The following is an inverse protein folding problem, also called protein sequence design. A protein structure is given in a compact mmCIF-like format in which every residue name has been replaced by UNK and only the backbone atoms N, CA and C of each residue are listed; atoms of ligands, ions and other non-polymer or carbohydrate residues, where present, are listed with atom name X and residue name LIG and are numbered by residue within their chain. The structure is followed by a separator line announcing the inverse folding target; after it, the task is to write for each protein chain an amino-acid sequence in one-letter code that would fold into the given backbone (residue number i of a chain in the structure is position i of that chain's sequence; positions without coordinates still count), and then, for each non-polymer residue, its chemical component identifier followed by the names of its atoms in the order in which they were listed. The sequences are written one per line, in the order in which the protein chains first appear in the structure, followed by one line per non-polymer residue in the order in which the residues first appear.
data_IF_914643675234
#
_entry.id   IF_914643675234
#
_cell.length_a   1.000
_cell.length_b   1.000
_cell.length_c   1.000
_cell.angle_alpha   90.00
_cell.angle_beta   90.00
_cell.angle_gamma   90.00
#
_symmetry.space_group_name_H-M   'P 1'
#
loop_
_entity.id
_entity.type
_entity.pdbx_description
1 polymer ?
#
# COMPACT_ATOMS: atom_id res chain seq x y z
N UNK A 1 -4.08 6.13 -4.01
CA UNK A 1 -2.62 6.38 -4.06
C UNK A 1 -1.68 7.64 -2.98
N UNK A 2 -2.28 8.48 -3.44
CA UNK A 2 -1.80 9.88 -2.62
C UNK A 2 -1.98 9.88 -1.10
N UNK A 3 -3.51 9.07 -0.83
CA UNK A 3 -3.89 8.96 0.46
C UNK A 3 -2.95 8.11 1.00
N UNK A 4 -2.49 6.87 0.61
CA UNK A 4 -1.38 6.30 1.46
C UNK A 4 0.03 7.06 1.68
N UNK A 5 0.76 7.72 0.41
CA UNK A 5 1.46 8.35 0.60
C UNK A 5 1.90 9.54 1.33
N UNK A 6 0.48 10.12 1.72
CA UNK A 6 0.48 11.24 2.79
C UNK A 6 0.06 10.99 4.45
N UNK A 7 0.13 9.20 4.63
CA UNK A 7 0.07 8.52 5.35
C UNK A 7 0.88 8.19 6.34
N UNK A 8 2.54 7.98 5.41
CA UNK A 8 4.03 7.83 5.81
C UNK A 8 4.27 8.29 6.96
N UNK A 9 3.82 9.76 6.95
CA UNK A 9 4.46 10.50 8.09
C UNK A 9 3.38 10.75 9.05
N UNK A 10 2.40 11.01 9.28
CA UNK A 10 1.47 11.35 9.57
C UNK A 10 1.06 9.68 10.76
N UNK A 11 -0.25 9.91 11.09
CA UNK A 11 -0.46 8.46 12.75
C UNK A 11 -0.73 7.91 12.39
N UNK A 12 -0.22 6.48 12.85
CA UNK A 12 -0.18 4.99 12.84
C UNK A 12 -1.91 4.41 12.23
N UNK A 13 -2.43 4.95 12.64
CA UNK A 13 -4.50 4.64 12.77
C UNK A 13 -4.66 5.29 10.81
N UNK A 14 -4.06 6.12 10.32
CA UNK A 14 -4.25 6.55 9.07
C UNK A 14 -3.51 5.71 8.21
N UNK A 15 -2.44 5.16 8.18
CA UNK A 15 -1.70 4.18 7.42
C UNK A 15 -2.04 3.24 7.52
N UNK A 16 -2.30 2.51 8.57
CA UNK A 16 -3.38 1.09 8.64
C UNK A 16 -4.54 1.35 7.97
N UNK A 17 -5.78 2.27 8.18
CA UNK A 17 -7.04 2.44 7.68
C UNK A 17 -6.54 2.11 6.20
N UNK A 18 -5.61 3.51 4.94
CA UNK A 18 -5.34 3.16 3.92
C UNK A 18 -4.92 2.15 3.48
N UNK A 19 -4.21 1.59 4.18
CA UNK A 19 -3.30 0.27 3.85
C UNK A 19 -4.38 -0.78 3.47
N UNK A 20 -5.23 -0.97 4.33
CA UNK A 20 -6.33 -1.76 4.10
C UNK A 20 -7.55 -1.70 3.29
N UNK A 21 -7.76 -0.20 2.86
CA UNK A 21 -8.86 -0.26 1.99
C UNK A 21 -7.62 -0.33 0.43
N UNK A 22 -7.01 -0.02 0.47
CA UNK A 22 -6.02 -0.98 -0.79
C UNK A 22 -5.86 -2.26 -1.23
N UNK A 23 -5.82 -2.43 -0.24
CA UNK A 23 -5.72 -3.72 0.13
C UNK A 23 -7.14 -4.84 -0.63
N UNK A 24 -8.27 -4.59 -0.31
CA UNK A 24 -9.61 -4.75 -0.34
C UNK A 24 -9.71 -4.25 -2.14
N UNK A 25 -9.53 -2.86 -2.34
CA UNK A 25 -9.64 -2.56 -4.05
C UNK A 25 -8.76 -3.17 -4.84
N UNK A 26 -7.26 -3.62 -4.46
CA UNK A 26 -6.41 -4.72 -5.15
C UNK A 26 -7.02 -6.05 -5.52
N UNK A 27 -7.33 -6.84 -4.41
CA UNK A 27 -8.30 -8.17 -3.68
C UNK A 27 -8.79 -7.84 -5.55
N UNK A 28 -10.08 -7.35 -5.15
CA UNK A 28 -11.62 -7.10 -6.78
C UNK A 28 -10.68 -7.09 -7.72
N UNK A 29 -9.48 -5.98 -7.88
CA UNK A 29 -9.25 -6.29 -9.50
C UNK A 29 -7.61 -7.35 -9.94
N UNK A 30 -7.76 -8.08 -8.75
CA UNK A 30 -7.07 -9.68 -8.85
C UNK A 30 -5.41 -8.82 -9.02
N UNK A 31 -5.06 -7.81 -8.75
CA UNK A 31 -3.77 -7.23 -8.29
C UNK A 31 -3.37 -8.02 -7.48
N UNK A 32 -2.89 -9.26 -7.34
CA UNK A 32 -2.25 -10.17 -5.94
C UNK A 32 -1.20 -9.48 -5.09
N UNK A 33 -0.59 -8.96 -6.29
CA UNK A 33 1.04 -8.16 -5.25
C UNK A 33 0.66 -7.03 -4.52
N UNK A 34 -0.09 -6.19 -5.10
CA UNK A 34 -0.38 -4.98 -4.33
C UNK A 34 -1.34 -5.08 -3.70
N UNK A 35 -2.04 -6.56 -3.42
CA UNK A 35 -2.98 -6.61 -1.73
C UNK A 35 -1.87 -7.31 -0.99
N UNK A 36 -1.14 -8.12 -1.35
CA UNK A 36 0.30 -8.71 -0.29
C UNK A 36 0.95 -7.74 0.23
N UNK A 37 1.50 -6.90 -0.57
CA UNK A 37 2.10 -5.87 0.17
C UNK A 37 1.70 -4.56 0.88
N UNK A 38 0.25 -4.79 0.26
CA UNK A 38 -0.88 -3.55 1.08
C UNK A 38 -1.27 -4.15 2.51
N UNK A 39 -1.36 -5.61 3.11
CA UNK A 39 -1.06 -6.23 3.58
C UNK A 39 -0.38 -6.13 4.87
N UNK A 40 1.18 -5.81 3.86
CA UNK A 40 2.75 -6.24 5.24
C UNK A 40 2.87 -4.53 5.36
N UNK A 41 1.75 -3.37 4.63
CA UNK A 41 2.00 -2.10 5.17
C UNK A 41 0.61 -2.14 6.29
N UNK A 42 -0.77 -2.65 5.85
CA UNK A 42 -1.65 -2.24 7.17
C UNK A 42 -1.35 -3.07 8.40
N UNK A 43 -0.17 -4.33 8.47
CA UNK A 43 0.99 -5.30 9.62
C UNK A 43 1.27 -4.31 10.11
N UNK A 44 2.31 -3.82 9.39
CA UNK A 44 3.63 -2.76 9.69
C UNK A 44 3.15 -1.00 10.08
N UNK A 45 1.89 -0.87 11.02
CA UNK A 45 1.80 0.06 10.86
C UNK A 45 2.76 1.28 12.25
N UNK A 46 3.54 0.40 12.91
CA UNK A 46 4.61 0.75 13.72
C UNK A 46 5.73 0.90 13.33
N UNK A 47 5.98 0.41 12.03
CA UNK A 47 7.33 0.83 11.26
C UNK A 47 7.40 1.97 10.68
N UNK A 48 8.86 2.46 11.04
CA UNK A 48 9.48 3.51 10.93
C UNK A 48 8.83 4.57 9.76
N UNK A 49 9.15 5.67 9.67
CA UNK A 49 8.54 5.97 8.28
C UNK A 49 9.24 5.51 7.21
N UNK A 50 10.36 5.58 7.40
CA UNK A 50 11.82 5.56 6.55
C UNK A 50 11.23 3.96 5.89
N UNK A 51 10.71 3.30 6.62
CA UNK A 51 10.38 1.63 6.44
C UNK A 51 8.89 1.89 5.45
N UNK A 52 8.29 2.52 6.00
CA UNK A 52 6.94 3.10 5.31
C UNK A 52 7.16 3.40 3.96
N UNK A 53 7.76 4.08 3.80
CA UNK A 53 8.18 5.05 2.68
C UNK A 53 9.07 4.23 1.61
N UNK A 54 9.72 2.89 1.96
CA UNK A 54 10.26 1.68 1.43
C UNK A 54 8.87 1.00 0.63
N UNK A 55 8.30 0.53 1.62
CA UNK A 55 6.96 -0.39 1.29
C UNK A 55 5.95 0.47 0.89
N UNK A 56 5.90 1.77 0.84
CA UNK A 56 4.67 2.79 -0.07
C UNK A 56 5.36 2.62 -1.89
N UNK A 57 6.94 2.60 -1.60
CA UNK A 57 7.42 2.41 -3.15
C UNK A 57 7.34 1.28 -3.93
N UNK A 58 7.29 -0.06 -2.88
CA UNK A 58 6.80 -1.26 -3.60
C UNK A 58 5.51 -1.40 -3.72
N UNK A 59 4.79 -0.63 -3.31
CA UNK A 59 3.26 -0.85 -3.63
C UNK A 59 3.25 -0.12 -4.59
N UNK A 60 3.78 1.30 -4.95
CA UNK A 60 3.29 2.17 -6.21
C UNK A 60 4.17 1.11 -7.56
N UNK A 61 4.96 0.36 -7.71
CA UNK A 61 5.93 -0.38 -8.49
C UNK A 61 5.23 -1.74 -9.08
N UNK A 62 4.44 -1.97 -7.79
CA UNK A 62 3.70 -3.21 -7.94
C UNK A 62 2.25 -2.87 -9.07
N UNK A 63 1.67 -1.54 -8.04
CA UNK A 63 0.53 -1.11 -9.30
C UNK A 63 0.85 -0.57 -10.03
N UNK A 64 1.95 -0.09 -10.43
CA UNK A 64 2.45 -0.05 -11.76
C UNK A 64 2.40 -0.96 -12.65
N UNK A 65 3.21 -1.87 -12.23
CA UNK A 65 3.31 -3.06 -12.89
C UNK A 65 1.76 -4.36 -13.34
N UNK A 66 0.80 -4.10 -12.60
CA UNK A 66 -0.49 -4.51 -12.29
C UNK A 66 -1.49 -3.58 -13.54
N UNK A 67 -0.90 -2.32 -13.48
CA UNK A 67 -1.61 -1.42 -14.65
C UNK A 67 -1.38 -2.08 -15.90
N UNK A 68 -0.06 -2.14 -16.59
CA UNK A 68 0.58 -1.87 -17.82
C UNK A 68 -0.10 -3.74 -17.86
N UNK A 69 -0.43 -4.37 -17.08
CA UNK A 69 -0.32 -6.05 -17.58
C UNK A 69 -2.17 -5.79 -18.05
N UNK A 70 -2.92 -5.34 -17.56
CA UNK A 70 -4.56 -5.48 -17.70
C UNK A 70 -5.32 -3.73 -18.74
N UNK A 71 -4.10 -3.06 -19.08
CA UNK A 71 -4.14 -1.84 -20.24
C UNK A 71 -3.33 -2.04 -21.33
#
# INVERSE_FOLDING_TARGET
MEELEQSVGNENITWKEKAHALKGIALNFGATRVAELSRTAEEGYELSCEEKEKLFVDIQNAYQSAKNYFL
#
